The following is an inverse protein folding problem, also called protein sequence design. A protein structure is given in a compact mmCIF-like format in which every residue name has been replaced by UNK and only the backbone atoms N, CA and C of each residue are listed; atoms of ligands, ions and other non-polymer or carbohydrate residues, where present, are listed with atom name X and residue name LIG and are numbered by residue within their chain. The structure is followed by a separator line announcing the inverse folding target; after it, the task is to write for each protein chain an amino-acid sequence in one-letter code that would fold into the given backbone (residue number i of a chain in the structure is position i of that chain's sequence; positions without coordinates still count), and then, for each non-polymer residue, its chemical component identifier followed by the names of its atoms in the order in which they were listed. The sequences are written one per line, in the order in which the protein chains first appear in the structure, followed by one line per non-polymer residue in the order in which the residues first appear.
data_IF_941639390093
#
_entry.id   IF_941639390093
#
_cell.length_a   1.000
_cell.length_b   1.000
_cell.length_c   1.000
_cell.angle_alpha   90.00
_cell.angle_beta   90.00
_cell.angle_gamma   90.00
#
_symmetry.space_group_name_H-M   'P 1'
#
loop_
_entity.id
_entity.type
_entity.pdbx_description
1 polymer ?
#
# COMPACT_ATOMS: atom_id res chain seq x y z
N UNK A 1 -29.90 -0.42 -31.44
CA UNK A 1 -31.44 -0.03 -30.92
C UNK A 1 -31.86 -1.54 -30.80
N UNK A 2 -31.48 -2.40 -29.40
CA UNK A 2 -32.19 -3.74 -28.93
C UNK A 2 -33.70 -2.75 -28.37
N UNK A 3 -34.73 -3.72 -29.20
CA UNK A 3 -36.06 -3.34 -29.23
C UNK A 3 -36.19 -4.48 -27.88
N UNK A 4 -36.44 -3.37 -26.41
CA UNK A 4 -36.28 -4.80 -25.57
C UNK A 4 -38.67 -5.10 -25.63
N UNK A 5 -38.26 -6.36 -25.45
CA UNK A 5 -39.60 -7.39 -25.48
C UNK A 5 -39.99 -6.87 -24.50
N UNK A 6 -41.35 -6.93 -24.32
CA UNK A 6 -42.39 -6.75 -22.82
C UNK A 6 -42.00 -8.28 -22.16
N UNK A 7 -41.29 -8.62 -21.41
CA UNK A 7 -41.54 -9.93 -20.68
C UNK A 7 -42.93 -10.44 -20.30
N UNK A 8 -43.65 -11.42 -20.55
CA UNK A 8 -45.12 -11.39 -20.37
C UNK A 8 -45.05 -11.90 -18.87
N UNK A 9 -45.78 -11.10 -18.03
CA UNK A 9 -45.27 -11.91 -16.92
C UNK A 9 -45.97 -13.53 -16.20
N UNK A 10 -44.82 -14.32 -15.80
CA UNK A 10 -45.06 -15.58 -15.72
C UNK A 10 -45.92 -15.95 -14.86
N UNK A 11 -47.23 -16.95 -15.17
CA UNK A 11 -47.77 -16.73 -14.20
C UNK A 11 -46.94 -18.29 -13.27
N UNK A 12 -47.55 -17.71 -12.23
CA UNK A 12 -47.49 -18.62 -11.38
C UNK A 12 -48.71 -20.23 -10.90
N UNK A 13 -47.33 -21.16 -11.12
CA UNK A 13 -48.73 -22.09 -11.21
C UNK A 13 -49.19 -23.10 -9.83
N UNK A 14 -50.15 -23.03 -9.75
CA UNK A 14 -51.32 -23.24 -8.56
C UNK A 14 -50.95 -24.62 -8.37
N UNK A 15 -50.47 -25.13 -8.80
CA UNK A 15 -49.88 -26.87 -8.58
C UNK A 15 -48.48 -26.82 -7.76
N UNK A 16 -47.21 -26.51 -8.69
CA UNK A 16 -46.42 -26.16 -7.90
C UNK A 16 -46.67 -24.90 -6.63
N UNK A 17 -47.17 -23.81 -7.18
CA UNK A 17 -46.65 -23.38 -5.27
C UNK A 17 -47.85 -23.59 -4.48
N UNK A 18 -48.75 -24.63 -4.73
CA UNK A 18 -49.41 -25.38 -3.55
C UNK A 18 -48.61 -26.38 -2.67
N UNK A 19 -46.92 -26.78 -3.50
CA UNK A 19 -46.71 -28.04 -2.89
C UNK A 19 -45.18 -27.07 -2.23
N UNK A 20 -45.78 -26.42 -1.25
CA UNK A 20 -44.92 -25.60 0.02
C UNK A 20 -44.28 -27.14 0.90
N UNK A 21 -45.15 -28.03 1.23
CA UNK A 21 -44.42 -28.99 1.79
C UNK A 21 -44.05 -29.83 1.52
N UNK A 22 -43.61 -29.97 0.06
CA UNK A 22 -42.83 -30.93 -0.66
C UNK A 22 -41.25 -30.46 -0.74
N UNK A 23 -41.26 -28.55 -0.95
CA UNK A 23 -40.51 -27.80 -1.18
C UNK A 23 -39.67 -27.75 0.51
N UNK A 24 -40.23 -27.80 1.17
CA UNK A 24 -40.21 -27.59 2.66
C UNK A 24 -39.34 -29.16 2.89
N UNK A 25 -39.79 -30.20 3.06
CA UNK A 25 -38.94 -31.72 2.99
C UNK A 25 -37.95 -31.56 2.24
N UNK A 26 -37.74 -31.34 1.18
CA UNK A 26 -36.54 -31.41 0.00
C UNK A 26 -35.06 -30.43 0.78
N UNK A 27 -36.05 -29.10 1.45
CA UNK A 27 -35.12 -28.22 1.88
C UNK A 27 -34.91 -28.82 3.09
N UNK A 28 -35.24 -29.99 4.35
CA UNK A 28 -34.89 -30.22 5.60
C UNK A 28 -33.81 -31.18 5.07
N UNK A 29 -33.80 -31.95 4.36
CA UNK A 29 -33.48 -33.54 3.31
C UNK A 29 -31.83 -32.52 3.30
N UNK A 30 -31.58 -31.70 2.98
CA UNK A 30 -30.08 -30.61 2.49
C UNK A 30 -29.47 -30.12 3.94
N UNK A 31 -30.09 -29.64 4.19
CA UNK A 31 -29.91 -28.40 4.98
C UNK A 31 -28.64 -29.16 6.36
N UNK A 32 -29.03 -30.34 6.88
CA UNK A 32 -27.88 -30.57 7.70
C UNK A 32 -28.48 -30.01 9.18
N UNK A 33 -27.09 -29.57 9.54
CA UNK A 33 -26.81 -28.56 10.49
C UNK A 33 -27.07 -27.64 10.23
N UNK A 34 -27.65 -26.42 9.35
CA UNK A 34 -27.64 -25.03 8.89
C UNK A 34 -29.51 -25.11 9.17
N UNK A 35 -30.27 -26.11 9.41
CA UNK A 35 -31.67 -25.95 9.48
C UNK A 35 -32.63 -25.03 8.59
N UNK A 36 -34.22 -25.28 8.89
CA UNK A 36 -34.80 -24.74 7.39
C UNK A 36 -35.70 -23.49 8.19
N UNK A 37 -36.07 -22.73 8.30
CA UNK A 37 -36.28 -21.37 8.92
C UNK A 37 -38.10 -21.28 8.20
N UNK A 38 -38.46 -20.25 8.42
CA UNK A 38 -39.98 -19.42 8.21
C UNK A 38 -39.90 -19.34 6.36
N UNK A 39 -41.39 -19.57 6.08
CA UNK A 39 -41.34 -19.69 4.63
C UNK A 39 -41.14 -18.01 4.22
N UNK A 40 -40.85 -17.72 3.27
CA UNK A 40 -40.59 -16.58 2.72
C UNK A 40 -41.54 -16.18 1.37
N UNK A 41 -42.11 -17.18 0.87
CA UNK A 41 -42.76 -17.01 0.11
C UNK A 41 -42.67 -18.04 -1.31
N UNK A 42 -43.14 -17.83 -2.32
CA UNK A 42 -43.08 -18.28 -3.90
C UNK A 42 -42.96 -17.58 -5.11
N UNK A 43 -42.68 -17.88 -6.20
CA UNK A 43 -42.02 -17.16 -6.95
C UNK A 43 -41.82 -17.78 -8.06
N UNK A 44 -42.58 -17.25 -9.55
CA UNK A 44 -42.46 -17.91 -10.90
C UNK A 44 -41.08 -17.82 -11.30
N UNK A 45 -40.34 -18.96 -11.63
CA UNK A 45 -38.82 -18.52 -12.51
C UNK A 45 -39.53 -18.64 -14.23
N UNK A 46 -40.35 -19.37 -14.62
CA UNK A 46 -41.24 -19.70 -15.43
C UNK A 46 -42.17 -20.83 -15.80
N UNK A 47 -42.94 -20.62 -16.87
CA UNK A 47 -43.98 -21.74 -16.84
C UNK A 47 -44.11 -23.23 -16.65
N UNK A 48 -44.78 -23.50 -15.27
CA UNK A 48 -44.89 -24.12 -14.13
C UNK A 48 -43.28 -24.50 -13.98
N UNK A 49 -42.59 -23.56 -13.48
CA UNK A 49 -41.80 -23.69 -12.15
C UNK A 49 -41.42 -22.60 -11.43
N UNK A 50 -41.63 -22.96 -10.13
CA UNK A 50 -41.84 -21.92 -9.37
C UNK A 50 -40.43 -22.89 -8.28
N UNK A 51 -40.15 -21.09 -7.29
CA UNK A 51 -38.80 -21.52 -6.54
C UNK A 51 -39.36 -21.09 -5.04
N UNK A 52 -39.43 -22.19 -4.09
CA UNK A 52 -40.27 -22.12 -2.53
C UNK A 52 -38.90 -21.38 -1.67
N UNK A 53 -39.24 -20.12 -1.22
CA UNK A 53 -38.09 -19.28 -0.30
C UNK A 53 -38.51 -19.62 1.32
N UNK A 54 -37.14 -20.18 2.34
CA UNK A 54 -37.22 -20.48 3.38
C UNK A 54 -36.24 -19.85 3.67
N UNK A 55 -35.66 -19.21 5.11
CA UNK A 55 -35.44 -18.43 5.97
C UNK A 55 -33.87 -20.08 6.34
N UNK A 56 -32.80 -19.26 6.39
CA UNK A 56 -31.60 -19.60 7.02
C UNK A 56 -31.33 -19.81 8.18
N UNK A 57 -31.60 -20.48 9.35
CA UNK A 57 -31.56 -20.05 10.65
C UNK A 57 -30.14 -19.51 10.98
N UNK A 58 -29.13 -20.91 10.36
CA UNK A 58 -27.68 -20.63 10.75
C UNK A 58 -27.23 -19.45 11.20
N UNK A 59 -26.39 -18.99 12.53
CA UNK A 59 -25.73 -18.01 12.63
C UNK A 59 -24.42 -17.33 11.21
N UNK A 60 -24.29 -18.39 10.61
CA UNK A 60 -22.95 -18.40 9.61
C UNK A 60 -23.19 -18.07 8.67
N UNK A 61 -24.80 -17.46 8.16
CA UNK A 61 -25.53 -17.70 6.61
C UNK A 61 -26.73 -16.58 7.23
N UNK A 62 -26.16 -15.60 8.17
CA UNK A 62 -27.39 -14.59 8.39
C UNK A 62 -27.48 -13.94 6.79
N UNK A 63 -29.15 -13.47 6.79
CA UNK A 63 -29.52 -12.89 5.28
C UNK A 63 -29.57 -13.95 4.52
N UNK A 64 -29.14 -14.95 4.48
CA UNK A 64 -29.10 -16.33 3.24
C UNK A 64 -30.45 -17.01 3.25
N UNK A 65 -30.92 -17.73 2.18
CA UNK A 65 -32.36 -18.40 2.27
C UNK A 65 -32.09 -19.37 1.23
N UNK A 66 -32.63 -20.72 1.52
CA UNK A 66 -33.20 -22.27 0.93
C UNK A 66 -34.01 -21.36 -0.13
N UNK A 67 -33.45 -22.14 -1.48
CA UNK A 67 -34.48 -22.03 -2.42
C UNK A 67 -34.67 -23.37 -3.22
N UNK A 68 -35.98 -23.54 -3.57
CA UNK A 68 -36.21 -25.25 -3.91
C UNK A 68 -37.39 -24.76 -4.84
N UNK A 69 -36.28 -25.00 -6.07
CA UNK A 69 -37.30 -24.73 -7.05
C UNK A 69 -37.72 -26.26 -7.87
N UNK A 70 -39.32 -26.24 -7.65
CA UNK A 70 -40.48 -27.00 -8.37
C UNK A 70 -40.79 -27.17 -9.51
N UNK A 71 -40.33 -28.24 -10.66
CA UNK A 71 -41.46 -28.20 -11.68
C UNK A 71 -42.57 -28.86 -11.89
N UNK A 72 -43.47 -28.12 -12.43
CA UNK A 72 -44.94 -29.55 -12.97
C UNK A 72 -44.56 -29.92 -14.75
N UNK A 73 -44.21 -30.76 -14.67
CA UNK A 73 -44.27 -31.62 -16.19
C UNK A 73 -45.75 -31.52 -16.78
N UNK A 74 -45.48 -31.50 -18.21
CA UNK A 74 -46.95 -30.75 -18.95
C UNK A 74 -48.02 -32.20 -18.60
N UNK A 75 -48.95 -31.70 -18.50
CA UNK A 75 -50.39 -32.68 -17.63
C UNK A 75 -50.48 -33.29 -16.29
N UNK A 76 -49.05 -33.51 -15.73
CA UNK A 76 -49.16 -33.89 -14.56
C UNK A 76 -50.02 -32.76 -13.63
N UNK A 77 -49.96 -33.51 -12.91
CA UNK A 77 -51.19 -33.27 -11.24
C UNK A 77 -50.50 -33.19 -9.75
N UNK A 78 -49.08 -33.55 -10.14
CA UNK A 78 -48.01 -33.06 -8.89
C UNK A 78 -46.41 -32.55 -9.09
N UNK A 79 -45.95 -31.81 -8.84
CA UNK A 79 -44.99 -31.17 -9.13
C UNK A 79 -43.59 -32.02 -8.49
N UNK A 80 -42.51 -31.73 -8.88
CA UNK A 80 -41.34 -32.29 -8.83
C UNK A 80 -40.40 -31.19 -8.48
N UNK A 81 -39.71 -31.93 -7.66
CA UNK A 81 -38.04 -30.99 -6.96
C UNK A 81 -37.36 -31.29 -8.02
N UNK A 82 -36.48 -29.75 -8.35
CA UNK A 82 -35.61 -29.50 -9.86
C UNK A 82 -34.47 -29.70 -9.05
N UNK A 83 -34.05 -28.56 -7.82
CA UNK A 83 -32.87 -28.10 -7.07
C UNK A 83 -33.00 -27.55 -5.77
N UNK A 84 -32.66 -27.64 -5.02
CA UNK A 84 -32.36 -27.16 -3.59
C UNK A 84 -30.96 -26.21 -3.42
N UNK A 85 -31.40 -25.46 -3.08
CA UNK A 85 -30.00 -24.50 -3.18
C UNK A 85 -29.76 -23.44 -1.93
N UNK A 86 -28.81 -22.92 -1.19
CA UNK A 86 -28.85 -22.00 -0.64
C UNK A 86 -28.22 -20.72 -1.45
N UNK A 87 -28.86 -19.69 -1.27
CA UNK A 87 -28.91 -18.09 -1.88
C UNK A 87 -28.32 -17.36 -0.78
N UNK A 88 -27.97 -16.19 -1.41
CA UNK A 88 -27.60 -15.07 -0.33
C UNK A 88 -28.96 -14.07 -1.02
N UNK A 89 -29.30 -13.88 -0.27
CA UNK A 89 -29.91 -12.54 0.42
C UNK A 89 -29.45 -10.94 0.10
N UNK A 90 -30.78 -10.11 -0.05
CA UNK A 90 -30.39 -8.36 0.45
C UNK A 90 -28.97 -8.36 1.80
N UNK A 91 -29.38 -9.01 2.18
CA UNK A 91 -28.61 -8.93 4.09
C UNK A 91 -27.56 -9.71 4.00
N UNK A 92 -27.09 -10.48 3.06
CA UNK A 92 -26.31 -11.74 3.24
C UNK A 92 -24.97 -10.91 3.14
N UNK A 93 -23.88 -11.52 3.83
CA UNK A 93 -22.01 -11.33 3.83
C UNK A 93 -22.05 -12.31 2.72
N UNK A 94 -21.21 -11.65 1.53
CA UNK A 94 -20.86 -12.37 0.48
C UNK A 94 -19.55 -11.93 0.48
N UNK A 95 -18.42 -13.20 -0.16
CA UNK A 95 -17.58 -12.84 -0.28
C UNK A 95 -17.40 -11.73 -1.44
N UNK A 96 -15.95 -10.57 -1.50
CA UNK A 96 -15.59 -10.20 -1.95
C UNK A 96 -15.32 -10.13 -3.37
N UNK A 97 -14.89 -9.58 -3.96
CA UNK A 97 -14.96 -9.74 -5.49
C UNK A 97 -13.58 -10.07 -5.79
N UNK A 98 -13.25 -11.18 -6.55
CA UNK A 98 -12.18 -11.82 -6.87
C UNK A 98 -11.26 -10.94 -7.60
N UNK A 99 -10.26 -10.68 -7.24
CA UNK A 99 -9.07 -9.55 -7.48
C UNK A 99 -8.02 -10.57 -8.18
N UNK A 100 -7.24 -9.90 -9.69
CA UNK A 100 -6.23 -11.18 -10.17
C UNK A 100 -5.13 -11.24 -9.11
N UNK A 101 -4.10 -12.10 -9.20
CA UNK A 101 -2.91 -11.61 -7.59
C UNK A 101 -1.73 -10.73 -8.58
N UNK A 102 -1.90 -10.46 -9.66
CA UNK A 102 -0.84 -9.07 -10.17
C UNK A 102 -1.15 -7.87 -9.40
N UNK A 103 -2.49 -7.93 -9.55
CA UNK A 103 -3.66 -6.62 -8.59
C UNK A 103 -3.46 -6.12 -7.22
N UNK A 104 -3.08 -8.04 -6.40
CA UNK A 104 -3.08 -8.13 -5.24
C UNK A 104 -1.43 -7.26 -4.15
N UNK A 105 -0.63 -7.56 -5.48
CA UNK A 105 0.82 -6.81 -5.24
C UNK A 105 1.09 -5.32 -4.42
N UNK A 106 1.04 -5.38 -3.11
CA UNK A 106 1.40 -3.94 -2.67
C UNK A 106 3.00 -3.93 -2.73
N UNK A 107 3.22 -2.15 -2.48
CA UNK A 107 4.49 -1.85 -1.90
C UNK A 107 4.91 -2.34 -0.40
N UNK A 108 6.16 -3.23 -0.76
CA UNK A 108 7.12 -3.90 -0.08
C UNK A 108 6.46 -5.17 0.15
N UNK A 109 5.81 -5.81 -0.72
CA UNK A 109 5.51 -7.47 -0.87
C UNK A 109 7.37 -8.02 -1.28
N UNK A 110 7.94 -7.39 -1.31
CA UNK A 110 8.83 -8.57 -2.47
C UNK A 110 9.94 -8.55 -0.93
N UNK A 111 10.12 -10.36 -0.89
CA UNK A 111 11.29 -10.35 0.16
C UNK A 111 12.32 -11.13 -0.53
N UNK A 112 12.89 -11.49 0.67
CA UNK A 112 14.01 -12.09 0.40
C UNK A 112 13.61 -13.33 -0.96
N UNK A 113 15.05 -13.25 -1.84
CA UNK A 113 14.82 -14.40 -2.91
C UNK A 113 13.48 -14.17 -4.17
N UNK A 114 12.74 -13.28 -3.91
CA UNK A 114 11.47 -12.74 -4.30
C UNK A 114 12.35 -11.91 -5.81
N UNK A 115 11.81 -11.96 -7.39
CA UNK A 115 12.27 -11.41 -8.46
C UNK A 115 10.75 -10.78 -8.52
N UNK A 116 10.95 -9.11 -8.90
CA UNK A 116 9.68 -8.55 -9.44
C UNK A 116 10.00 -8.45 -10.93
N UNK A 117 9.69 -8.86 -11.84
CA UNK A 117 9.93 -7.97 -13.13
C UNK A 117 9.53 -6.36 -13.34
N UNK A 118 10.16 -6.10 -14.24
CA UNK A 118 9.57 -4.37 -14.62
C UNK A 118 9.09 -5.05 -15.79
N UNK A 119 7.99 -4.24 -16.08
CA UNK A 119 7.20 -4.37 -17.37
C UNK A 119 8.23 -3.29 -18.61
N UNK A 120 8.45 -4.42 -19.65
CA UNK A 120 9.48 -3.50 -20.43
C UNK A 120 8.84 -2.04 -21.03
N UNK A 121 7.27 -1.80 -20.57
CA UNK A 121 6.83 -0.28 -21.12
C UNK A 121 6.39 0.34 -19.37
N UNK A 122 7.29 0.07 -18.43
CA UNK A 122 7.17 0.51 -17.22
C UNK A 122 7.28 1.92 -17.28
N UNK A 123 6.32 2.80 -17.18
CA UNK A 123 6.76 4.00 -17.54
C UNK A 123 7.73 4.93 -16.32
N UNK A 124 7.24 4.58 -15.16
CA UNK A 124 9.03 5.09 -14.35
C UNK A 124 10.70 5.24 -14.81
N UNK A 125 10.87 4.19 -15.99
CA UNK A 125 11.87 3.85 -16.60
C UNK A 125 11.99 4.30 -18.17
N UNK A 126 13.51 4.49 -18.34
CA UNK A 126 13.79 4.73 -19.30
C UNK A 126 15.22 4.53 -19.58
N UNK A 127 15.45 4.21 -20.91
CA UNK A 127 17.35 3.43 -20.95
C UNK A 127 17.96 4.60 -20.48
N UNK A 128 19.23 4.15 -19.78
CA UNK A 128 20.31 4.70 -19.70
C UNK A 128 21.16 5.14 -20.82
N UNK A 129 22.45 6.12 -20.42
CA UNK A 129 23.30 6.06 -21.28
C UNK A 129 24.72 5.41 -21.03
N UNK A 130 24.12 3.95 -21.20
CA UNK A 130 25.40 2.88 -21.06
C UNK A 130 26.39 2.95 -22.22
N UNK A 131 26.60 3.97 -23.26
CA UNK A 131 27.78 3.65 -24.26
C UNK A 131 26.92 3.05 -25.39
N UNK A 132 25.70 1.90 -25.04
CA UNK A 132 25.45 1.02 -26.07
C UNK A 132 26.32 0.01 -26.65
N UNK A 133 25.92 0.26 -28.68
CA UNK A 133 26.99 -0.26 -29.23
C UNK A 133 28.36 0.27 -29.47
N UNK A 134 28.32 1.26 -29.11
CA UNK A 134 30.07 2.34 -29.26
C UNK A 134 30.91 2.08 -27.60
N UNK A 135 29.92 1.20 -26.75
CA UNK A 135 31.09 0.87 -25.60
C UNK A 135 32.25 0.08 -25.58
N UNK A 136 32.56 -0.07 -26.57
CA UNK A 136 33.72 -1.12 -26.83
C UNK A 136 34.53 -0.22 -27.76
N UNK A 137 34.12 1.27 -28.14
CA UNK A 137 35.38 1.96 -29.16
C UNK A 137 36.23 2.74 -28.12
N UNK A 138 37.99 2.41 -28.48
CA UNK A 138 38.74 2.73 -27.10
C UNK A 138 39.05 4.23 -28.07
N UNK A 139 38.43 5.53 -28.19
CA UNK A 139 38.88 6.61 -28.33
C UNK A 139 38.81 7.77 -26.76
N UNK A 140 40.01 7.91 -26.03
CA UNK A 140 40.75 7.41 -24.89
C UNK A 140 39.90 8.85 -24.14
N UNK A 141 40.24 9.89 -24.89
CA UNK A 141 40.39 11.30 -24.41
C UNK A 141 38.58 11.92 -24.29
N UNK A 142 37.99 11.66 -25.81
CA UNK A 142 36.89 12.92 -25.59
C UNK A 142 35.96 11.42 -24.85
N UNK A 143 35.55 10.41 -25.05
CA UNK A 143 34.85 9.30 -24.55
C UNK A 143 35.02 9.36 -23.08
N UNK A 144 36.17 9.48 -22.54
CA UNK A 144 36.63 9.55 -20.81
C UNK A 144 35.84 10.81 -20.01
N UNK A 145 35.72 12.19 -20.99
CA UNK A 145 34.68 13.25 -20.50
C UNK A 145 33.49 13.03 -20.48
N UNK A 146 32.71 12.39 -21.33
CA UNK A 146 31.69 11.76 -21.97
C UNK A 146 31.18 10.87 -20.89
N UNK A 147 31.93 9.75 -20.46
CA UNK A 147 31.76 8.73 -19.46
C UNK A 147 31.68 9.28 -17.91
N UNK A 148 33.02 10.46 -17.98
CA UNK A 148 32.63 10.83 -16.35
C UNK A 148 31.49 11.65 -16.23
N UNK A 149 30.91 12.69 -17.30
CA UNK A 149 29.25 13.33 -17.35
C UNK A 149 28.27 12.16 -16.89
N UNK A 150 28.37 11.27 -17.66
CA UNK A 150 27.43 10.25 -17.78
C UNK A 150 27.50 9.52 -16.55
N UNK A 151 28.44 9.36 -15.77
CA UNK A 151 28.84 8.38 -14.09
C UNK A 151 28.30 9.51 -13.17
N UNK A 152 28.67 10.78 -13.31
CA UNK A 152 27.99 12.38 -12.55
C UNK A 152 26.74 12.36 -12.19
N UNK A 153 26.07 12.19 -13.65
CA UNK A 153 24.52 12.18 -14.09
C UNK A 153 23.90 11.18 -13.49
N UNK A 154 24.56 10.01 -13.00
CA UNK A 154 24.49 8.59 -13.08
C UNK A 154 23.27 7.80 -14.17
N UNK A 155 23.63 8.33 -15.27
CA UNK A 155 23.26 7.59 -16.61
C UNK A 155 23.78 5.99 -17.10
N UNK A 156 25.00 5.90 -16.62
CA UNK A 156 25.57 4.60 -16.46
C UNK A 156 24.86 3.36 -16.35
N UNK A 157 23.59 3.53 -16.03
CA UNK A 157 22.71 2.44 -15.51
C UNK A 157 21.94 2.20 -17.47
N UNK A 158 22.19 0.22 -17.24
CA UNK A 158 20.33 0.04 -18.16
C UNK A 158 19.24 0.71 -18.39
N UNK A 159 18.90 1.06 -16.98
CA UNK A 159 17.65 1.39 -17.14
C UNK A 159 17.76 3.13 -15.75
N UNK A 160 17.06 4.29 -16.17
CA UNK A 160 17.30 5.16 -15.44
C UNK A 160 15.78 5.66 -14.91
N UNK A 161 15.45 6.25 -13.89
CA UNK A 161 14.16 7.05 -13.57
C UNK A 161 13.84 8.04 -14.74
N UNK A 162 12.53 8.05 -15.75
CA UNK A 162 12.02 8.90 -15.89
C UNK A 162 11.39 10.21 -15.20
N UNK A 163 11.27 11.03 -15.95
CA UNK A 163 10.44 12.61 -14.96
C UNK A 163 9.47 11.88 -14.05
N UNK A 164 8.51 11.31 -14.52
CA UNK A 164 7.20 10.27 -13.82
C UNK A 164 7.84 9.49 -12.74
N UNK A 165 8.52 8.93 -12.79
CA UNK A 165 9.28 7.84 -12.10
C UNK A 165 10.05 8.29 -10.70
N UNK A 166 10.35 9.52 -10.84
CA UNK A 166 11.32 10.62 -10.12
C UNK A 166 10.15 11.60 -9.36
N UNK A 167 8.88 11.45 -10.02
CA UNK A 167 7.79 12.68 -9.69
C UNK A 167 7.40 11.54 -8.51
N UNK A 168 6.75 10.55 -8.64
CA UNK A 168 6.44 9.83 -8.03
C UNK A 168 6.68 9.05 -6.72
N UNK A 169 8.47 9.31 -7.02
CA UNK A 169 8.85 8.93 -5.81
C UNK A 169 9.01 10.32 -4.55
N UNK A 170 9.63 11.52 -5.14
CA UNK A 170 9.20 12.75 -4.33
C UNK A 170 7.86 12.47 -3.56
N UNK A 171 7.07 12.70 -4.57
CA UNK A 171 5.17 12.83 -3.68
C UNK A 171 5.58 11.65 -2.53
N UNK A 172 5.49 10.18 -3.07
CA UNK A 172 5.45 9.08 -1.86
C UNK A 172 6.39 9.75 -0.78
N UNK A 173 8.19 10.12 -0.71
CA UNK A 173 9.15 10.13 0.17
C UNK A 173 8.61 11.68 1.38
N UNK A 174 7.43 12.64 0.20
CA UNK A 174 7.14 14.25 0.88
C UNK A 174 6.20 13.80 1.46
N UNK A 175 5.27 12.55 1.47
CA UNK A 175 4.09 12.74 2.26
C UNK A 175 4.61 11.52 2.91
N UNK A 176 5.59 10.86 3.04
CA UNK A 176 6.23 9.61 4.29
C UNK A 176 6.46 10.61 5.52
N UNK A 177 7.30 9.55 6.55
CA UNK A 177 7.93 9.99 7.46
C UNK A 177 9.21 10.75 6.91
N UNK A 178 9.62 10.44 5.94
CA UNK A 178 10.89 11.93 5.65
C UNK A 178 10.69 13.31 5.71
N UNK A 179 9.20 12.97 4.92
CA UNK A 179 8.66 14.79 4.77
C UNK A 179 8.57 15.38 5.78
N UNK A 180 8.31 17.09 5.49
CA UNK A 180 8.33 17.66 6.43
C UNK A 180 6.75 18.07 7.42
N UNK A 181 5.80 17.52 6.14
CA UNK A 181 4.52 17.09 7.39
C UNK A 181 4.02 16.40 8.11
N UNK A 182 5.12 15.83 9.14
CA UNK A 182 4.65 14.96 10.03
C UNK A 182 5.16 16.11 11.88
N UNK A 183 4.75 14.94 12.47
CA UNK A 183 5.25 16.19 14.13
C UNK A 183 6.73 15.95 14.63
N UNK A 184 7.10 15.29 14.26
CA UNK A 184 8.63 15.38 14.36
C UNK A 184 9.39 16.80 13.77
N UNK A 185 9.40 17.05 12.45
CA UNK A 185 9.45 17.83 12.13
C UNK A 185 8.56 19.07 12.31
N UNK A 186 7.74 19.19 12.88
CA UNK A 186 7.14 20.29 13.40
C UNK A 186 7.39 20.77 14.46
N UNK A 187 8.27 19.66 15.68
CA UNK A 187 8.86 19.93 16.44
C UNK A 187 9.95 20.05 16.68
N UNK A 188 11.06 19.56 15.41
CA UNK A 188 12.32 20.14 15.72
C UNK A 188 12.79 21.67 15.44
N UNK A 189 14.50 21.27 16.22
CA UNK A 189 15.12 22.91 16.40
C UNK A 189 15.03 23.61 15.00
N UNK A 190 15.30 22.81 13.96
CA UNK A 190 15.86 22.96 12.81
C UNK A 190 15.79 22.05 11.75
N UNK A 191 15.62 22.67 9.92
CA UNK A 191 15.52 21.37 9.34
C UNK A 191 16.47 20.63 8.83
N UNK A 192 16.76 19.48 7.98
CA UNK A 192 17.79 18.87 7.21
C UNK A 192 18.55 19.49 6.36
N UNK A 193 18.18 20.57 6.03
CA UNK A 193 19.33 21.63 4.98
C UNK A 193 20.31 22.57 5.84
N UNK A 194 20.29 22.49 7.00
CA UNK A 194 20.75 23.21 7.89
C UNK A 194 21.60 22.11 8.64
N UNK A 195 21.27 21.26 8.75
CA UNK A 195 21.94 20.01 9.72
C UNK A 195 23.07 19.03 9.21
N UNK A 196 24.14 19.46 9.74
CA UNK A 196 25.63 18.43 9.42
C UNK A 196 25.41 17.16 9.11
N UNK A 197 24.37 16.66 9.76
CA UNK A 197 24.05 14.83 9.32
C UNK A 197 23.64 14.83 8.03
N UNK A 198 22.97 15.64 7.42
CA UNK A 198 22.36 15.41 6.01
C UNK A 198 23.39 15.06 4.94
N UNK A 199 23.20 13.92 4.33
CA UNK A 199 23.92 13.65 3.27
C UNK A 199 23.35 13.91 1.67
N UNK A 200 22.95 14.93 0.56
CA UNK A 200 23.13 14.83 -0.17
C UNK A 200 22.61 13.61 -1.12
N UNK A 201 21.66 13.55 -1.46
CA UNK A 201 21.32 12.71 -2.87
C UNK A 201 22.17 13.27 -4.02
N UNK A 202 22.60 12.32 -4.93
CA UNK A 202 22.68 13.14 -6.43
C UNK A 202 21.98 12.74 -7.28
N UNK A 203 22.10 14.22 -8.45
CA UNK A 203 21.54 14.40 -9.81
C UNK A 203 20.03 14.89 -9.26
N UNK A 204 19.12 14.89 -9.88
CA UNK A 204 17.67 15.79 -9.94
C UNK A 204 17.05 15.87 -8.71
N UNK A 205 17.08 14.85 -8.04
CA UNK A 205 16.52 14.36 -6.36
C UNK A 205 17.72 14.43 -5.46
N UNK A 206 18.40 15.17 -5.55
CA UNK A 206 19.40 15.81 -4.08
C UNK A 206 19.20 17.09 -4.31
N UNK A 207 18.02 18.19 -5.20
CA UNK A 207 18.26 19.38 -4.93
C UNK A 207 17.08 19.41 -3.87
N UNK A 208 16.00 18.17 -3.19
CA UNK A 208 14.88 18.38 -2.26
C UNK A 208 15.05 16.78 -1.56
N UNK A 209 16.28 16.51 -1.64
CA UNK A 209 16.46 15.18 -0.69
C UNK A 209 17.72 14.46 -0.47
N UNK A 210 18.03 14.13 0.96
CA UNK A 210 18.54 13.67 1.35
C UNK A 210 18.65 12.29 1.84
N UNK A 211 19.91 11.79 2.79
CA UNK A 211 20.05 10.92 3.95
C UNK A 211 20.28 11.26 4.81
N UNK A 212 19.88 11.08 6.03
CA UNK A 212 20.05 11.32 7.59
C UNK A 212 21.09 10.20 7.76
N UNK A 213 22.34 10.81 8.61
CA UNK A 213 23.35 10.06 8.70
C UNK A 213 23.72 10.18 10.28
N UNK A 214 22.51 10.56 11.23
CA UNK A 214 22.98 10.22 12.59
C UNK A 214 22.64 8.92 13.25
N UNK A 215 23.06 8.68 13.68
CA UNK A 215 22.53 7.39 14.89
C UNK A 215 21.45 7.36 15.61
N UNK A 216 21.25 8.46 16.11
CA UNK A 216 20.56 9.09 17.52
C UNK A 216 19.30 9.76 16.75
N UNK A 217 19.39 9.82 15.84
CA UNK A 217 18.14 10.91 14.55
C UNK A 217 17.42 8.81 14.61
N UNK A 218 15.74 9.16 15.29
CA UNK A 218 15.06 8.09 14.17
C UNK A 218 14.69 8.00 12.83
N UNK A 219 15.16 8.98 11.74
CA UNK A 219 15.45 8.93 10.17
C UNK A 219 16.95 8.09 9.94
N UNK A 220 17.33 7.89 10.76
CA UNK A 220 18.93 7.25 10.55
C UNK A 220 18.66 6.27 9.16
N UNK A 221 19.72 6.39 7.88
CA UNK A 221 20.10 5.81 7.15
C UNK A 221 18.98 5.85 5.93
N UNK A 222 17.40 6.73 6.15
CA UNK A 222 16.16 7.00 5.85
C UNK A 222 16.59 8.32 4.47
N UNK A 223 15.59 7.97 3.38
CA UNK A 223 15.52 9.40 2.47
C UNK A 223 14.80 10.50 3.61
N UNK A 224 15.35 12.00 3.62
CA UNK A 224 14.87 12.93 4.13
C UNK A 224 14.87 14.43 3.21
N UNK A 225 13.84 14.77 3.43
CA UNK A 225 13.66 16.38 2.51
C UNK A 225 14.13 17.21 2.78
N UNK A 226 14.59 17.92 2.75
CA UNK A 226 15.68 19.37 3.04
C UNK A 226 14.59 20.02 4.09
N UNK A 227 13.18 19.87 4.14
CA UNK A 227 12.73 20.66 5.26
C UNK A 227 12.16 19.96 6.02
N UNK A 228 12.49 18.48 6.32
CA UNK A 228 12.44 17.22 7.16
C UNK A 228 13.28 18.17 8.57
N UNK A 229 12.52 18.01 9.92
CA UNK A 229 13.37 17.93 10.93
C UNK A 229 13.39 17.21 12.01
N UNK A 230 13.99 17.16 12.72
CA UNK A 230 14.39 15.82 14.18
C UNK A 230 15.19 16.67 14.97
N UNK A 231 14.79 15.43 16.60
CA UNK A 231 15.58 16.11 17.15
C UNK A 231 16.65 15.73 17.93
N UNK A 232 17.27 15.06 17.09
CA UNK A 232 19.19 14.73 16.81
C UNK A 232 19.52 15.95 15.96
N UNK A 233 19.12 17.55 15.86
CA UNK A 233 20.08 18.21 14.69
C UNK A 233 21.26 18.22 15.19
N UNK A 234 22.29 18.73 14.26
CA UNK A 234 23.92 19.03 14.75
C UNK A 234 23.85 20.20 15.13
N UNK A 235 22.61 21.32 15.38
CA UNK A 235 23.05 22.53 15.89
C UNK A 235 22.46 22.27 17.39
N UNK A 236 21.77 21.29 17.90
CA UNK A 236 21.49 21.02 19.43
C UNK A 236 22.73 20.69 20.07
N UNK A 237 22.63 21.73 20.98
CA UNK A 237 24.25 21.50 22.29
C UNK A 237 23.89 20.19 23.35
N UNK A 238 25.21 19.76 23.66
CA UNK A 238 25.23 19.31 24.44
C UNK A 238 24.84 19.90 25.93
N UNK A 239 23.78 19.78 26.60
CA UNK A 239 23.48 20.77 27.94
C UNK A 239 24.65 20.71 28.73
N UNK A 240 25.18 21.62 28.77
CA UNK A 240 26.70 22.18 29.47
C UNK A 240 27.98 21.27 29.82
N UNK A 241 29.06 20.95 28.58
CA UNK A 241 29.97 20.67 29.30
C UNK A 241 30.42 21.79 29.97
N UNK A 242 30.98 21.29 31.40
CA UNK A 242 31.81 21.96 32.52
C UNK A 242 32.87 22.80 32.22
N UNK A 243 32.36 24.15 31.77
CA UNK A 243 33.81 25.06 30.96
C UNK A 243 35.37 24.70 32.14
N UNK A 244 35.74 23.86 31.24
CA UNK A 244 37.21 23.71 31.21
C UNK A 244 37.82 25.33 31.74
N UNK A 245 37.77 25.50 33.53
CA UNK A 245 38.33 26.95 33.74
C UNK A 245 39.78 26.94 32.97
N UNK A 246 40.49 27.68 32.86
CA UNK A 246 41.87 27.71 33.08
C UNK A 246 42.51 27.27 34.08
N UNK A 247 43.54 26.51 34.29
CA UNK A 247 44.57 26.31 35.52
C UNK A 247 44.61 27.96 36.03
N UNK A 248 44.65 27.73 37.34
CA UNK A 248 45.09 29.10 38.23
C UNK A 248 45.72 29.47 38.16
N UNK A 249 46.45 30.20 36.86
CA UNK A 249 47.66 31.55 37.37
C UNK A 249 47.80 32.14 38.32
N UNK A 250 48.93 31.41 38.54
CA UNK A 250 49.54 31.78 39.62
C UNK A 250 50.73 33.55 39.55
N UNK A 251 49.73 34.56 40.27
CA UNK A 251 50.42 35.42 40.02
C UNK A 251 51.62 35.88 41.03
N UNK A 252 52.72 35.06 40.59
CA UNK A 252 53.92 35.63 41.49
C UNK A 252 54.53 37.05 41.80
N UNK A 253 53.85 37.94 42.57
CA UNK A 253 54.85 39.13 42.65
C UNK A 253 56.15 38.96 42.92
N UNK A 254 56.95 38.78 42.72
CA UNK A 254 58.14 39.14 43.07
C UNK A 254 58.52 40.10 43.26
N UNK A 255 58.63 40.67 45.21
CA UNK A 255 59.29 41.59 45.59
C UNK A 255 60.67 41.90 45.29
N UNK A 256 61.01 42.80 44.05
CA UNK A 256 61.83 43.10 43.90
C UNK A 256 62.77 43.51 44.85
N UNK A 257 63.99 42.96 45.40
CA UNK A 257 64.37 43.64 47.09
C UNK A 257 65.36 44.68 47.05
N UNK A 258 64.46 45.93 47.07
CA UNK A 258 64.96 46.63 46.92
C UNK A 258 66.45 47.30 47.99
N UNK A 259 67.46 46.79 47.11
CA UNK A 259 69.15 47.35 47.87
C UNK A 259 68.94 48.73 48.87
N UNK A 260 68.95 47.82 50.35
CA UNK A 260 68.36 48.25 51.16
C UNK A 260 69.46 49.76 51.59
N UNK A 261 68.31 50.79 52.30
CA UNK A 261 69.06 52.15 52.63
C UNK A 261 70.06 52.40 53.45
N UNK A 262 70.62 51.18 53.50
CA UNK A 262 71.43 50.77 54.99
C UNK A 262 72.57 50.10 54.11
N UNK A 263 73.11 49.86 52.85
CA UNK A 263 74.57 50.09 52.01
C UNK A 263 74.74 51.59 51.96
#
# INVERSE_FOLDING_TARGET
MVTSGRTRAVKLDSIAAGAVDLAREAAEETAGVLGVGEYLGAYAEAERVVSHHFACPHPGYRGWHWSVTLVRASRARVATVDEVVLLPGDDALTAQEWVPWADRVEPGDVGPGMLMPSPDNDPRLEPGYTGGESAADPEPAEASVIRAVVSELGLGRERVLTVEGRDEAAERWLAGPGGPDNQLSKAAPATCITCGFFVRLRGGLGREFGVCANAYSPSDAQVVSIDHGCGAHSSVPEPERAKELPPPVWDTIAWDETGGLFD
#
